data_IF_894624403567
#
_entry.id   IF_894624403567
#
_cell.length_a   1.000
_cell.length_b   1.000
_cell.length_c   1.000
_cell.angle_alpha   90.00
_cell.angle_beta   90.00
_cell.angle_gamma   90.00
#
_symmetry.space_group_name_H-M   'P 1'
#
loop_
_entity.id
_entity.type
_entity.pdbx_description
1 polymer ?
#
# COMPACT_ATOMS: atom_id res chain seq x y z
N UNK A 1 3.34 -3.82 3.31
CA UNK A 1 2.69 -2.42 3.03
C UNK A 1 2.11 -1.81 1.61
N UNK A 2 3.24 -1.42 0.91
CA UNK A 2 3.24 -0.65 0.14
C UNK A 2 2.78 -1.18 -1.14
N UNK A 3 2.88 -2.66 -1.59
CA UNK A 3 2.59 -3.46 -2.37
C UNK A 3 0.82 -3.82 -2.49
N UNK A 4 0.61 -3.80 -0.94
CA UNK A 4 -0.93 -4.21 -0.50
C UNK A 4 -2.22 -2.98 -1.06
N UNK A 5 -1.32 -1.78 -1.15
CA UNK A 5 -2.33 -0.65 -1.02
C UNK A 5 -2.10 -0.60 -2.44
N UNK A 6 -1.04 -0.46 -3.55
CA UNK A 6 -1.19 -0.03 -5.05
C UNK A 6 -2.03 -1.57 -5.30
N UNK A 7 -1.83 -2.65 -5.07
CA UNK A 7 -2.52 -3.93 -5.67
C UNK A 7 -3.96 -3.82 -5.40
N UNK A 8 -4.18 -3.27 -4.06
CA UNK A 8 -5.63 -2.25 -3.97
C UNK A 8 -6.33 -1.04 -4.81
N UNK A 9 -5.55 -0.19 -4.84
CA UNK A 9 -5.99 0.80 -6.31
C UNK A 9 -5.87 0.64 -7.69
N UNK A 10 -4.98 -0.67 -7.71
CA UNK A 10 -4.57 -1.18 -9.46
C UNK A 10 -5.46 -2.08 -9.74
N UNK A 11 -6.40 -3.29 -8.86
CA UNK A 11 -6.99 -4.44 -9.19
C UNK A 11 -6.56 -5.15 -8.73
N UNK A 12 -6.66 -6.39 -8.59
CA UNK A 12 -6.43 -7.90 -8.45
C UNK A 12 -5.32 -8.59 -9.58
N UNK A 13 -5.58 -7.68 -10.59
CA UNK A 13 -4.78 -8.46 -11.86
C UNK A 13 -3.65 -8.02 -11.95
N UNK A 14 -3.48 -6.53 -11.31
CA UNK A 14 -1.49 -5.60 -11.19
C UNK A 14 -0.77 -6.77 -10.68
N UNK A 15 0.27 -6.87 -11.95
CA UNK A 15 1.34 -7.37 -11.91
C UNK A 15 3.09 -6.00 -11.08
N UNK A 16 3.36 -7.00 -10.46
CA UNK A 16 4.41 -6.82 -10.10
C UNK A 16 5.45 -6.99 -11.26
N UNK A 17 6.38 -5.76 -12.04
CA UNK A 17 7.17 -5.83 -13.32
C UNK A 17 8.83 -5.44 -12.77
N UNK A 18 8.63 -5.00 -11.80
CA UNK A 18 10.16 -4.58 -11.31
C UNK A 18 10.51 -4.13 -9.67
N UNK A 19 11.62 -4.90 -9.37
CA UNK A 19 11.73 -4.88 -7.44
C UNK A 19 13.32 -4.69 -7.86
N UNK A 20 13.40 -3.75 -6.74
CA UNK A 20 14.87 -4.10 -6.04
C UNK A 20 14.92 -3.45 -4.74
N UNK A 21 16.12 -4.33 -3.80
CA UNK A 21 16.31 -4.15 -2.45
C UNK A 21 17.52 -3.99 -2.02
N UNK A 22 18.10 -3.49 -0.89
CA UNK A 22 19.03 -2.93 -0.62
C UNK A 22 19.53 -3.44 0.90
N UNK A 23 20.27 -4.19 1.10
CA UNK A 23 21.02 -4.47 2.35
C UNK A 23 21.63 -3.33 2.32
N UNK A 24 21.96 -3.09 4.40
CA UNK A 24 23.45 -2.44 4.54
C UNK A 24 23.65 -3.47 6.11
N UNK A 25 25.00 -3.36 6.01
CA UNK A 25 25.80 -3.98 7.09
C UNK A 25 25.13 -3.97 8.49
N UNK A 26 25.77 -4.95 8.90
CA UNK A 26 24.84 -5.03 10.45
C UNK A 26 23.20 -5.53 10.27
N UNK A 27 22.38 -5.33 9.53
CA UNK A 27 21.35 -5.93 9.43
C UNK A 27 20.98 -6.87 8.91
N UNK A 28 20.08 -7.98 9.22
CA UNK A 28 19.61 -9.22 8.96
C UNK A 28 18.51 -9.18 8.02
N UNK A 29 18.17 -8.07 7.37
CA UNK A 29 16.78 -7.63 6.37
C UNK A 29 17.37 -6.68 5.20
N UNK A 30 16.24 -6.75 4.62
CA UNK A 30 16.89 -5.21 3.23
C UNK A 30 15.95 -4.25 4.24
N UNK A 31 16.83 -3.27 3.87
CA UNK A 31 16.79 -1.61 5.02
C UNK A 31 16.21 -0.73 4.07
N UNK A 32 15.93 -0.98 2.70
CA UNK A 32 15.42 0.59 1.88
C UNK A 32 15.30 -0.44 0.22
N UNK A 33 14.40 -0.30 -0.63
CA UNK A 33 13.97 -1.01 -1.65
C UNK A 33 13.10 0.02 -2.81
N UNK A 34 12.64 -0.39 -3.67
CA UNK A 34 11.48 -0.56 -4.79
C UNK A 34 11.16 -1.26 -5.88
N UNK A 35 9.54 -0.84 -6.06
CA UNK A 35 9.11 -1.33 -7.11
C UNK A 35 7.94 -0.88 -8.04
N UNK A 36 7.73 -1.41 -8.98
CA UNK A 36 6.79 -0.77 -9.85
C UNK A 36 5.45 -2.08 -10.26
N UNK A 37 4.80 -1.70 -10.15
CA UNK A 37 3.60 -2.68 -10.45
C UNK A 37 2.70 -2.05 -11.34
N UNK A 38 1.97 -2.92 -12.64
CA UNK A 38 1.33 -2.07 -13.78
C UNK A 38 0.36 -3.33 -13.76
N UNK A 39 -1.70 -2.73 -13.60
CA UNK A 39 -2.41 -3.65 -14.44
C UNK A 39 -2.56 -3.92 -15.68
N UNK A 40 -3.70 -4.36 -16.31
CA UNK A 40 -4.26 -4.74 -17.50
C UNK A 40 -4.56 -3.47 -18.28
N UNK A 41 -4.75 -2.11 -17.54
CA UNK A 41 -5.21 -1.06 -18.21
C UNK A 41 -3.78 -0.40 -18.61
N UNK A 42 -2.79 -0.55 -17.77
CA UNK A 42 -1.21 -0.09 -18.22
C UNK A 42 -1.34 1.12 -17.02
N UNK A 43 -2.28 0.92 -16.01
CA UNK A 43 -1.84 1.93 -14.72
C UNK A 43 -0.89 1.69 -14.15
N UNK A 44 0.18 2.21 -14.12
CA UNK A 44 0.98 1.95 -12.80
C UNK A 44 1.20 2.85 -11.44
N UNK A 45 1.85 1.81 -10.43
CA UNK A 45 2.17 2.06 -9.29
C UNK A 45 3.70 2.36 -8.87
N UNK A 46 4.21 3.28 -8.35
CA UNK A 46 5.54 3.63 -8.30
C UNK A 46 6.04 3.39 -6.69
N UNK A 47 6.43 2.24 -5.97
CA UNK A 47 6.58 1.92 -4.79
C UNK A 47 7.73 2.13 -4.24
N UNK A 48 8.05 2.64 -3.18
CA UNK A 48 9.33 2.98 -2.25
C UNK A 48 8.91 2.51 -1.12
N UNK A 49 10.45 1.98 -0.43
CA UNK A 49 10.49 1.87 1.55
C UNK A 49 11.83 2.18 1.74
N UNK A 50 11.82 2.39 3.14
CA UNK A 50 12.87 2.74 3.78
C UNK A 50 12.90 2.21 5.34
N UNK A 51 13.83 1.89 6.09
CA UNK A 51 13.91 1.82 7.50
C UNK A 51 14.32 2.58 8.52
N UNK A 52 15.33 2.55 7.78
CA UNK A 52 16.25 4.18 8.44
C UNK A 52 16.60 5.14 7.60
N UNK A 53 15.57 5.77 7.18
CA UNK A 53 14.86 6.82 6.52
C UNK A 53 13.91 7.73 7.28
N UNK A 54 14.00 8.98 6.72
CA UNK A 54 13.09 9.76 7.28
C UNK A 54 11.50 9.67 7.13
N UNK A 55 11.00 9.68 8.22
CA UNK A 55 9.33 9.36 8.12
C UNK A 55 8.58 9.45 7.03
N UNK A 56 7.79 9.06 6.21
CA UNK A 56 7.74 9.26 4.99
C UNK A 56 6.27 8.11 4.71
N UNK A 57 4.88 8.38 4.65
CA UNK A 57 3.58 7.53 4.90
C UNK A 57 3.00 7.90 4.02
N UNK A 58 3.03 8.19 2.65
CA UNK A 58 2.02 9.20 1.87
C UNK A 58 1.94 8.42 0.82
N UNK A 59 0.90 9.01 -0.04
CA UNK A 59 0.29 8.26 -1.83
C UNK A 59 0.29 9.60 -2.37
N UNK A 60 0.61 9.55 -3.94
CA UNK A 60 0.13 10.21 -4.83
C UNK A 60 -0.64 9.95 -6.11
N UNK A 61 -1.82 10.02 -6.37
CA UNK A 61 -2.53 9.64 -7.69
C UNK A 61 -2.19 11.13 -8.51
N UNK A 62 -1.80 10.30 -9.53
CA UNK A 62 -1.09 11.00 -11.00
C UNK A 62 -2.85 11.34 -11.65
N UNK A 63 -3.63 11.60 -12.23
CA UNK A 63 -4.29 11.18 -12.99
C UNK A 63 -4.59 12.64 -14.20
N UNK A 64 -5.26 12.31 -15.09
CA UNK A 64 -5.51 13.59 -16.28
C UNK A 64 -6.35 14.60 -15.88
N UNK A 65 -6.75 14.13 -15.17
CA UNK A 65 -7.76 15.35 -14.14
C UNK A 65 -6.52 16.34 -13.34
N UNK A 66 -5.91 15.97 -12.55
CA UNK A 66 -5.41 16.35 -11.22
C UNK A 66 -4.23 15.43 -10.87
N UNK A 67 -4.14 15.99 -9.64
CA UNK A 67 -3.89 14.80 -8.87
C UNK A 67 -3.89 14.75 -7.30
N UNK A 68 -4.28 14.02 -6.25
CA UNK A 68 -4.53 13.26 -4.95
C UNK A 68 -3.22 13.23 -4.24
N UNK A 69 -3.30 13.82 -2.96
CA UNK A 69 -2.53 13.28 -2.39
C UNK A 69 -2.75 13.63 -0.92
N UNK A 70 -1.96 12.58 -0.44
CA UNK A 70 -2.84 11.93 1.82
C UNK A 70 -1.39 12.09 2.16
N UNK A 71 -1.16 12.32 3.00
CA UNK A 71 0.00 11.73 4.01
C UNK A 71 -0.35 10.92 4.88
N UNK A 72 0.34 10.10 5.83
CA UNK A 72 0.14 9.17 6.82
C UNK A 72 -0.89 8.37 6.48
N UNK A 73 -1.04 7.98 5.35
CA UNK A 73 -2.15 7.00 4.67
C UNK A 73 -1.66 5.08 5.87
N UNK A 74 -1.15 4.96 6.56
CA UNK A 74 -0.91 3.80 7.42
C UNK A 74 -0.74 3.84 8.76
N UNK A 75 -0.88 3.09 9.56
CA UNK A 75 -0.96 2.73 10.77
C UNK A 75 -1.03 4.45 11.48
N UNK A 76 -2.29 5.33 11.05
CA UNK A 76 -2.81 6.22 11.86
C UNK A 76 -3.61 5.68 13.25
N UNK A 77 -2.91 6.62 14.04
CA UNK A 77 -3.68 6.60 15.53
C UNK A 77 -4.90 6.54 15.44
N UNK A 78 -5.72 6.12 16.33
CA UNK A 78 -7.38 5.47 16.57
C UNK A 78 -7.63 7.81 16.97
N UNK A 79 -8.14 8.41 16.54
CA UNK A 79 -8.92 9.84 16.45
C UNK A 79 -7.96 10.81 15.72
N UNK A 80 -7.19 9.98 14.64
CA UNK A 80 -6.62 11.21 13.67
C UNK A 80 -7.14 11.44 12.81
N UNK A 81 -7.27 12.58 12.37
CA UNK A 81 -8.42 13.14 11.02
C UNK A 81 -7.22 13.02 9.96
N UNK A 82 -7.57 12.14 9.07
CA UNK A 82 -6.83 12.24 7.38
C UNK A 82 -6.98 13.54 6.64
N UNK A 83 -6.39 13.88 6.16
CA UNK A 83 -6.22 15.04 5.16
C UNK A 83 -6.34 14.63 3.60
N UNK A 84 -6.59 14.98 2.76
CA UNK A 84 -6.17 14.68 1.18
C UNK A 84 -6.42 16.44 0.22
N UNK A 85 -5.30 16.29 -0.59
CA UNK A 85 -5.21 17.41 -1.12
C UNK A 85 -5.53 17.09 -2.21
N UNK A 86 -6.26 17.97 -3.54
CA UNK A 86 -6.56 17.99 -4.86
C UNK A 86 -5.87 18.88 -5.04
N UNK A 87 -5.16 18.46 -6.08
CA UNK A 87 -4.41 19.52 -7.15
C UNK A 87 -5.00 19.39 -8.37
N UNK A 88 -5.81 20.58 -9.37
CA UNK A 88 -6.32 20.84 -10.34
C UNK A 88 -5.71 22.16 -11.16
N UNK A 89 -4.64 21.83 -11.93
CA UNK A 89 -3.98 23.12 -12.39
C UNK A 89 -3.29 23.69 -11.26
N UNK A 90 -3.81 25.15 -11.30
CA UNK A 90 -2.66 25.53 -10.14
C UNK A 90 -3.83 25.74 -8.64
N UNK A 91 -4.94 25.04 -8.83
CA UNK A 91 -5.78 25.36 -7.72
C UNK A 91 -5.57 24.10 -7.01
N UNK A 92 -6.27 24.15 -5.02
CA UNK A 92 -5.52 23.41 -4.78
C UNK A 92 -6.70 23.38 -3.54
N UNK A 93 -7.70 22.20 -3.00
CA UNK A 93 -8.21 21.97 -1.63
C UNK A 93 -8.41 21.05 -1.20
N UNK A 94 -7.72 21.36 0.12
CA UNK A 94 -7.54 20.31 1.20
C UNK A 94 -9.12 20.01 1.43
N UNK A 95 -8.99 18.37 1.85
CA UNK A 95 -10.31 17.74 2.60
C UNK A 95 -10.56 17.22 3.67
N UNK A 96 -10.84 16.47 4.52
CA UNK A 96 -10.81 16.20 5.67
C UNK A 96 -11.49 14.61 5.13
N UNK A 97 -11.46 13.60 6.11
CA UNK A 97 -11.82 12.42 6.55
C UNK A 97 -12.38 12.35 8.20
N UNK A 98 -13.43 11.93 8.18
CA UNK A 98 -14.02 11.60 9.58
C UNK A 98 -12.61 10.87 10.34
N UNK A 99 -12.07 10.86 11.32
CA UNK A 99 -11.50 9.95 12.40
C UNK A 99 -11.80 8.43 12.39
N UNK A 100 -11.24 7.51 12.60
CA UNK A 100 -11.47 5.61 12.03
C UNK A 100 -10.64 5.49 13.16
N UNK A 101 -10.85 4.07 13.45
CA UNK A 101 -9.89 3.28 14.29
C UNK A 101 -9.23 2.20 13.17
N UNK A 102 -8.32 2.19 12.73
CA UNK A 102 -8.19 0.70 11.48
C UNK A 102 -7.59 -0.11 12.47
N UNK A 103 -7.28 -0.32 13.91
CA UNK A 103 -6.74 -1.65 14.50
C UNK A 103 -7.93 -1.92 15.10
N UNK A 104 -9.15 -1.27 15.49
CA UNK A 104 -10.08 -1.85 15.87
C UNK A 104 -11.34 -3.07 14.55
N UNK A 105 -11.20 -1.96 13.68
CA UNK A 105 -11.40 -2.50 12.45
C UNK A 105 -11.15 -3.80 12.12
N UNK A 106 -9.42 -3.76 12.38
CA UNK A 106 -9.06 -4.87 11.85
C UNK A 106 -9.62 -6.32 12.66
N UNK A 107 -9.44 -5.91 13.79
CA UNK A 107 -9.97 -7.50 14.95
C UNK A 107 -11.29 -7.45 14.97
N UNK A 108 -12.61 -6.26 14.24
CA UNK A 108 -13.24 -6.90 13.93
C UNK A 108 -13.80 -7.89 12.46
N UNK A 109 -13.03 -7.67 12.13
CA UNK A 109 -12.85 -8.15 10.46
C UNK A 109 -12.21 -9.43 11.11
N UNK A 110 -11.51 -9.82 11.77
CA UNK A 110 -10.93 -10.98 12.15
C UNK A 110 -11.80 -12.30 12.69
N UNK A 111 -13.17 -10.94 13.40
CA UNK A 111 -13.61 -12.08 14.62
C UNK A 111 -15.13 -12.47 13.29
N UNK A 112 -15.13 -11.21 12.38
CA UNK A 112 -16.10 -12.19 11.08
C UNK A 112 -15.92 -12.80 10.83
N UNK A 113 -14.51 -13.31 10.28
CA UNK A 113 -13.72 -14.39 9.51
C UNK A 113 -13.67 -15.50 10.32
N UNK A 114 -13.69 -15.29 11.69
CA UNK A 114 -14.30 -16.77 12.83
C UNK A 114 -15.79 -17.28 12.11
N UNK A 115 -16.92 -15.82 12.42
CA UNK A 115 -18.04 -16.22 12.35
C UNK A 115 -18.79 -16.64 11.00
N UNK A 116 -18.16 -15.46 9.85
CA UNK A 116 -18.43 -16.07 8.41
C UNK A 116 -17.57 -16.86 7.87
N UNK A 117 -18.07 -18.16 7.14
CA UNK A 117 -17.07 -18.36 6.34
C UNK A 117 -16.79 -17.65 5.19
N UNK A 118 -17.55 -17.09 4.43
CA UNK A 118 -17.65 -16.70 3.06
C UNK A 118 -16.54 -15.49 3.61
N UNK A 119 -16.61 -14.69 4.20
CA UNK A 119 -15.86 -13.59 4.65
C UNK A 119 -14.36 -13.90 5.27
N UNK A 120 -14.29 -15.48 5.08
CA UNK A 120 -13.08 -15.54 5.61
C UNK A 120 -12.04 -16.45 4.40
N UNK A 121 -12.83 -16.81 3.48
CA UNK A 121 -12.50 -17.56 1.47
C UNK A 121 -12.04 -16.12 1.68
N UNK A 122 -12.52 -15.07 1.05
CA UNK A 122 -12.30 -13.47 0.79
C UNK A 122 -11.30 -13.48 1.52
N UNK A 123 -10.75 -12.92 2.33
CA UNK A 123 -9.26 -12.81 3.24
C UNK A 123 -8.15 -14.14 3.00
N UNK A 124 -8.60 -15.31 2.79
CA UNK A 124 -7.61 -16.25 2.27
C UNK A 124 -7.22 -15.70 1.41
N UNK A 125 -8.05 -15.34 0.20
CA UNK A 125 -7.77 -15.15 -1.12
C UNK A 125 -7.39 -14.07 -1.58
N UNK A 126 -7.25 -12.59 -0.41
CA UNK A 126 -6.40 -11.41 -0.40
C UNK A 126 -4.95 -12.01 0.37
N UNK A 127 -5.01 -12.87 1.26
CA UNK A 127 -3.75 -13.12 1.81
C UNK A 127 -3.13 -13.84 0.81
N UNK A 128 -3.20 -14.74 0.13
CA UNK A 128 -2.74 -15.77 -1.05
C UNK A 128 -2.06 -14.42 -1.77
N UNK A 129 -3.03 -13.82 -2.83
CA UNK A 129 -2.57 -12.52 -3.51
C UNK A 129 -1.47 -12.23 -2.74
N UNK A 130 -1.52 -11.26 -1.71
CA UNK A 130 -0.55 -10.97 -1.03
C UNK A 130 0.46 -11.40 -1.28
N UNK A 131 0.60 -12.74 -0.79
CA UNK A 131 1.83 -13.72 -0.56
C UNK A 131 2.55 -13.93 -1.86
N UNK A 132 1.78 -13.94 -2.99
CA UNK A 132 2.49 -14.39 -4.68
C UNK A 132 3.27 -13.32 -4.99
N UNK A 133 2.73 -11.77 -4.26
CA UNK A 133 3.60 -10.25 -4.02
C UNK A 133 4.43 -9.98 -4.13
N UNK A 134 4.89 -10.78 -2.59
CA UNK A 134 5.61 -10.85 -1.49
C UNK A 134 6.63 -11.70 -2.40
N UNK A 135 6.38 -13.54 -2.73
CA UNK A 135 7.54 -13.85 -3.53
C UNK A 135 7.98 -13.22 -4.98
N UNK A 136 6.95 -12.97 -5.79
CA UNK A 136 7.10 -12.31 -6.70
C UNK A 136 8.59 -11.07 -6.66
N UNK A 137 7.81 -10.33 -5.77
CA UNK A 137 9.29 -9.12 -5.22
C UNK A 137 10.74 -10.19 -4.94
N UNK A 138 10.56 -10.53 -3.84
CA UNK A 138 11.96 -11.37 -3.94
C UNK A 138 12.62 -12.23 -4.68
N UNK A 139 11.80 -12.64 -5.90
CA UNK A 139 12.63 -13.01 -6.92
C UNK A 139 13.17 -11.85 -7.76
N UNK A 140 12.15 -10.81 -8.16
CA UNK A 140 12.84 -10.04 -8.73
C UNK A 140 14.16 -8.95 -8.01
N UNK A 141 14.60 -9.07 -7.14
CA UNK A 141 14.91 -8.08 -6.09
C UNK A 141 15.86 -8.97 -5.94
N UNK A 142 16.18 -10.59 -5.89
CA UNK A 142 17.09 -11.31 -6.28
C UNK A 142 17.38 -11.64 -4.43
N UNK A 143 16.57 -11.58 -3.86
CA UNK A 143 16.47 -11.99 -2.43
C UNK A 143 16.26 -13.44 -2.12
N UNK A 144 17.64 -14.20 -1.74
CA UNK A 144 17.39 -15.15 -1.19
C UNK A 144 17.10 -15.61 0.16
#
# INVERSE_FOLDING_TARGET
>A
YCMRYANYLLGSNAKLVTAQANHIDGFEVEMYGSATMVNEEGIVAQLAFGMDNDYKCDIEVWGSKGTITSGRILTAPAGFTPTYTIKKNQDFETREFPADDAFLKSILRFVNCIEDSQTRIEEYATLHDQECLVERFKELARIN
#
